data_IF_175349811724
#
_entry.id   IF_175349811724
#
_cell.length_a   1.000
_cell.length_b   1.000
_cell.length_c   1.000
_cell.angle_alpha   90.00
_cell.angle_beta   90.00
_cell.angle_gamma   90.00
#
_symmetry.space_group_name_H-M   'P 1'
#
loop_
_entity.id
_entity.type
_entity.pdbx_description
1 polymer ?
#
# COMPACT_ATOMS: atom_id res chain seq x y z
N UNK A 1 -0.74 23.13 10.27
CA UNK A 1 -0.81 23.63 8.56
C UNK A 1 -2.20 22.81 8.71
N UNK A 2 -3.48 23.19 8.21
CA UNK A 2 -4.43 22.06 7.50
C UNK A 2 -4.04 21.24 6.82
N UNK A 3 -5.13 20.16 6.97
CA UNK A 3 -4.94 18.82 6.28
C UNK A 3 -4.55 19.22 4.92
N UNK A 4 -5.75 19.72 4.11
CA UNK A 4 -5.57 20.27 2.76
C UNK A 4 -3.91 20.38 2.04
N UNK A 5 -3.43 21.35 2.11
CA UNK A 5 -2.04 21.78 1.59
C UNK A 5 -1.47 21.27 1.96
N UNK A 6 -1.28 19.78 2.65
CA UNK A 6 -0.23 19.21 2.98
C UNK A 6 -0.41 18.18 1.77
N UNK A 7 -1.93 17.55 1.88
CA UNK A 7 -2.29 15.98 0.87
C UNK A 7 -2.03 16.57 -0.54
N UNK A 8 -2.45 18.28 -0.83
CA UNK A 8 -1.88 18.32 -2.07
C UNK A 8 -0.64 19.04 -2.44
N UNK A 9 0.26 19.19 -1.51
CA UNK A 9 1.63 19.07 -1.49
C UNK A 9 2.03 17.73 -1.72
N UNK A 10 1.93 16.52 -1.30
CA UNK A 10 2.52 15.25 -1.64
C UNK A 10 1.86 14.60 -2.54
N UNK A 11 0.69 15.00 -3.41
CA UNK A 11 0.44 14.55 -4.61
C UNK A 11 1.14 15.54 -5.65
N UNK A 12 1.38 16.67 -5.44
CA UNK A 12 1.55 17.24 -6.54
C UNK A 12 3.42 16.79 -6.76
N UNK A 13 3.97 16.25 -5.46
CA UNK A 13 4.98 16.15 -5.90
C UNK A 13 5.53 14.44 -6.10
N UNK A 14 4.65 13.77 -5.72
CA UNK A 14 4.54 12.34 -6.17
C UNK A 14 4.31 12.33 -7.86
N UNK A 15 3.43 13.31 -8.11
CA UNK A 15 2.79 13.95 -9.75
C UNK A 15 4.32 14.04 -10.50
N UNK A 16 4.66 15.63 -9.78
CA UNK A 16 6.56 16.05 -10.35
C UNK A 16 7.13 15.22 -10.55
N UNK A 17 7.55 13.78 -9.42
CA UNK A 17 8.52 12.68 -9.63
C UNK A 17 8.12 12.10 -10.89
N UNK A 18 7.13 11.56 -11.13
CA UNK A 18 6.62 10.44 -12.13
C UNK A 18 6.20 11.10 -13.24
N UNK A 19 5.93 12.65 -13.69
CA UNK A 19 6.08 13.20 -15.09
C UNK A 19 7.61 13.99 -15.28
N UNK A 20 8.52 13.84 -14.24
CA UNK A 20 9.68 14.10 -14.26
C UNK A 20 10.46 12.94 -14.76
N UNK A 21 10.10 11.90 -13.56
CA UNK A 21 11.52 10.95 -13.56
C UNK A 21 11.13 9.82 -13.80
N UNK A 22 9.69 9.17 -13.99
CA UNK A 22 9.20 8.41 -14.72
C UNK A 22 8.76 8.07 -16.49
N UNK A 23 8.02 9.30 -16.38
CA UNK A 23 7.66 9.37 -17.96
C UNK A 23 8.13 10.40 -18.45
N UNK A 24 9.35 11.27 -17.66
CA UNK A 24 9.77 12.49 -18.08
C UNK A 24 11.35 12.39 -18.95
N UNK A 25 12.02 13.58 -19.51
CA UNK A 25 12.64 13.58 -19.89
C UNK A 25 13.72 12.92 -18.86
N UNK A 26 14.49 13.02 -17.51
CA UNK A 26 14.82 12.14 -16.47
C UNK A 26 14.58 11.00 -16.32
N UNK A 27 13.99 10.06 -17.21
CA UNK A 27 14.03 8.46 -17.16
C UNK A 27 15.22 7.96 -17.10
N UNK A 28 16.01 8.61 -18.31
CA UNK A 28 16.97 7.79 -18.88
C UNK A 28 18.85 8.22 -18.55
N UNK A 29 18.25 9.38 -17.26
CA UNK A 29 19.32 9.45 -16.34
C UNK A 29 19.43 8.79 -15.19
N UNK A 30 20.17 7.40 -15.80
CA UNK A 30 20.76 6.73 -14.29
C UNK A 30 21.48 7.12 -13.15
N UNK A 31 21.97 7.98 -13.34
CA UNK A 31 22.84 8.61 -12.13
C UNK A 31 21.57 9.53 -11.47
N UNK A 32 20.62 10.11 -12.00
CA UNK A 32 19.34 10.48 -11.06
C UNK A 32 18.66 9.72 -10.29
N UNK A 33 18.04 8.40 -11.07
CA UNK A 33 17.15 7.96 -10.37
C UNK A 33 18.00 7.14 -9.63
N UNK A 34 19.37 6.79 -9.41
CA UNK A 34 20.29 6.04 -8.27
C UNK A 34 20.41 7.39 -7.14
N UNK A 35 20.41 8.77 -7.54
CA UNK A 35 20.31 9.54 -6.19
C UNK A 35 19.08 9.83 -5.39
N UNK A 36 18.00 9.56 -6.51
CA UNK A 36 16.62 9.59 -5.76
C UNK A 36 16.26 8.26 -5.17
N UNK A 37 17.12 6.77 -4.95
CA UNK A 37 16.93 5.70 -4.81
C UNK A 37 17.68 5.64 -3.56
N UNK A 38 18.93 6.23 -3.16
CA UNK A 38 19.71 6.73 -1.81
C UNK A 38 18.46 7.71 -1.08
N UNK A 39 18.15 8.77 -1.66
CA UNK A 39 17.35 9.82 -1.39
C UNK A 39 15.83 8.72 -0.21
N UNK A 40 15.20 8.63 -1.43
CA UNK A 40 14.13 7.52 -0.79
C UNK A 40 14.32 6.25 0.00
N UNK A 41 15.88 5.82 0.27
CA UNK A 41 16.10 4.88 0.75
C UNK A 41 16.27 5.46 2.39
N UNK A 42 17.22 6.48 1.99
CA UNK A 42 17.26 6.91 3.40
C UNK A 42 16.27 7.75 3.95
N UNK A 43 15.24 8.50 3.39
CA UNK A 43 13.92 9.04 4.15
C UNK A 43 13.48 7.76 4.56
N UNK A 44 13.10 6.43 4.08
CA UNK A 44 12.75 5.07 4.26
C UNK A 44 13.34 4.68 5.56
N UNK A 45 14.89 4.69 5.98
CA UNK A 45 15.36 4.41 6.98
C UNK A 45 15.12 5.18 7.90
N UNK A 46 14.83 6.51 7.90
CA UNK A 46 14.66 7.44 8.90
C UNK A 46 13.10 7.25 9.66
N UNK A 47 11.83 7.28 8.61
CA UNK A 47 10.64 6.61 8.74
C UNK A 47 10.38 5.44 9.63
N UNK A 48 10.97 4.28 8.84
CA UNK A 48 10.59 2.82 9.44
C UNK A 48 11.59 2.18 9.90
N UNK A 49 12.76 2.44 9.70
CA UNK A 49 13.82 2.01 10.64
C UNK A 49 14.29 0.91 9.38
N UNK A 50 15.58 0.16 10.01
CA UNK A 50 16.47 -1.02 8.88
C UNK A 50 15.53 -2.08 9.08
N UNK A 51 14.81 -2.87 9.93
CA UNK A 51 13.65 -3.51 10.09
C UNK A 51 12.44 -3.25 8.82
N UNK A 52 11.75 -2.05 8.87
CA UNK A 52 11.03 -1.48 7.29
C UNK A 52 11.84 -1.67 6.30
N UNK A 53 13.05 -1.23 6.04
CA UNK A 53 13.18 -1.22 4.39
C UNK A 53 13.76 -2.68 4.22
N UNK A 54 14.42 -3.53 4.99
CA UNK A 54 14.60 -5.01 4.34
C UNK A 54 12.98 -5.34 3.90
N UNK A 55 12.14 -4.93 4.86
CA UNK A 55 11.16 -5.69 4.33
C UNK A 55 11.01 -5.37 2.69
N UNK A 56 10.98 -4.00 2.99
CA UNK A 56 10.30 -3.45 1.19
C UNK A 56 11.49 -3.90 0.24
N UNK A 57 12.71 -3.70 0.52
CA UNK A 57 13.80 -4.90 -0.13
C UNK A 57 13.80 -6.08 -0.59
N UNK A 58 13.63 -6.96 0.64
CA UNK A 58 12.72 -8.35 0.37
C UNK A 58 11.64 -8.33 -0.85
N UNK A 59 10.45 -7.27 -0.64
CA UNK A 59 9.60 -7.31 -1.26
C UNK A 59 9.84 -7.20 -2.67
N UNK A 60 10.79 -6.31 -2.99
CA UNK A 60 11.37 -5.63 -4.60
C UNK A 60 12.22 -6.30 -4.76
N UNK A 61 13.05 -7.24 -4.87
CA UNK A 61 14.40 -8.00 -5.07
C UNK A 61 13.46 -8.77 -6.24
N UNK A 62 12.71 -9.88 -5.78
CA UNK A 62 11.91 -10.57 -7.01
C UNK A 62 11.45 -10.22 -8.13
N UNK A 63 11.00 -8.56 -8.19
CA UNK A 63 10.82 -8.08 -9.37
C UNK A 63 11.87 -6.82 -9.95
N UNK A 64 12.76 -6.78 -9.49
CA UNK A 64 13.94 -5.89 -9.64
C UNK A 64 14.97 -6.95 -10.38
N UNK A 65 14.98 -8.33 -9.43
CA UNK A 65 15.47 -9.77 -10.52
C UNK A 65 15.25 -9.83 -11.93
N UNK A 66 13.59 -9.90 -11.58
CA UNK A 66 13.07 -10.87 -13.04
C UNK A 66 13.26 -9.58 -14.10
N UNK A 67 13.37 -8.10 -13.66
CA UNK A 67 13.61 -6.87 -14.56
C UNK A 67 14.79 -7.44 -15.86
N UNK A 68 15.69 -7.39 -14.47
CA UNK A 68 17.24 -7.62 -14.99
C UNK A 68 17.11 -8.65 -16.01
N UNK A 69 16.87 -9.82 -15.49
CA UNK A 69 16.71 -11.16 -16.13
C UNK A 69 16.67 -10.89 -17.85
N UNK A 70 14.83 -10.09 -17.44
CA UNK A 70 14.36 -10.60 -18.67
C UNK A 70 15.04 -9.63 -19.76
N UNK A 71 15.81 -8.51 -19.29
CA UNK A 71 16.72 -7.78 -20.07
C UNK A 71 17.57 -8.31 -20.69
N UNK A 72 18.71 -9.51 -20.01
CA UNK A 72 19.18 -10.03 -20.36
C UNK A 72 19.31 -11.30 -21.02
N UNK A 73 18.20 -11.91 -21.05
CA UNK A 73 17.25 -13.02 -22.17
C UNK A 73 17.27 -12.38 -23.48
N UNK A 74 16.43 -10.77 -23.34
CA UNK A 74 16.10 -10.53 -24.57
C UNK A 74 17.02 -9.97 -25.40
N UNK A 75 18.35 -9.24 -25.10
CA UNK A 75 19.54 -8.71 -25.27
C UNK A 75 20.52 -9.82 -25.91
N UNK A 76 20.25 -11.10 -25.46
CA UNK A 76 20.75 -12.52 -25.57
C UNK A 76 19.97 -12.85 -27.04
N UNK A 77 19.23 -12.71 -27.06
CA UNK A 77 17.95 -13.05 -28.08
C UNK A 77 17.65 -12.14 -29.50
N UNK A 78 18.79 -11.01 -28.92
CA UNK A 78 18.87 -9.77 -30.51
C UNK A 78 17.73 -9.21 -31.13
N UNK A 79 16.25 -9.65 -29.58
CA UNK A 79 14.69 -9.68 -30.02
C UNK A 79 14.57 -8.16 -30.86
N UNK A 80 13.82 -7.77 -31.61
CA UNK A 80 13.66 -6.82 -32.42
C UNK A 80 14.86 -5.53 -33.01
N UNK A 81 15.69 -6.26 -33.18
CA UNK A 81 16.87 -5.54 -33.79
C UNK A 81 17.19 -4.25 -33.10
N UNK A 82 17.10 -4.65 -31.06
CA UNK A 82 17.29 -3.62 -30.50
C UNK A 82 18.57 -4.56 -29.57
N UNK A 83 19.82 -3.21 -29.19
CA UNK A 83 20.45 -3.94 -28.61
C UNK A 83 20.61 -3.28 -27.21
N UNK A 84 19.86 -2.32 -26.71
CA UNK A 84 19.93 -1.86 -25.24
C UNK A 84 18.76 -2.23 -24.24
N UNK A 85 18.77 -3.64 -24.24
CA UNK A 85 17.43 -4.06 -23.42
C UNK A 85 18.12 -4.43 -22.42
N UNK A 86 19.27 -4.87 -21.43
CA UNK A 86 19.70 -4.66 -20.77
C UNK A 86 19.88 -3.42 -19.98
N UNK A 87 20.08 -2.55 -20.67
CA UNK A 87 20.00 -1.28 -20.25
C UNK A 87 18.64 -0.55 -19.98
N UNK A 88 17.91 -0.68 -20.74
CA UNK A 88 16.57 -0.80 -20.65
C UNK A 88 15.57 -1.34 -19.13
N UNK A 89 16.07 -2.47 -19.06
CA UNK A 89 15.58 -3.44 -18.30
C UNK A 89 16.43 -2.72 -16.76
N UNK A 90 17.84 -2.26 -16.82
CA UNK A 90 18.26 -1.73 -15.67
C UNK A 90 17.35 0.01 -15.12
N UNK A 91 17.32 0.44 -16.36
CA UNK A 91 16.33 1.79 -16.10
C UNK A 91 15.17 1.56 -15.02
N UNK A 92 14.76 0.72 -15.71
CA UNK A 92 13.27 0.01 -15.24
C UNK A 92 13.58 -0.65 -13.83
N UNK A 93 14.53 -0.77 -13.33
CA UNK A 93 14.84 -1.94 -12.19
C UNK A 93 15.11 -0.78 -11.30
N UNK A 94 15.47 0.38 -11.69
CA UNK A 94 15.66 1.30 -10.69
C UNK A 94 14.70 2.33 -10.60
N UNK A 95 13.79 2.60 -11.65
CA UNK A 95 12.29 3.66 -11.37
C UNK A 95 11.77 2.43 -10.48
N UNK A 96 11.45 1.31 -10.91
CA UNK A 96 10.62 0.61 -9.61
C UNK A 96 10.65 1.02 -8.93
N UNK A 97 11.43 0.79 -7.99
CA UNK A 97 11.75 0.92 -6.42
C UNK A 97 11.49 2.23 -5.43
N UNK A 98 12.04 3.38 -6.98
CA UNK A 98 11.64 4.86 -6.50
C UNK A 98 10.30 5.16 -6.75
N UNK A 99 9.72 4.55 -7.06
CA UNK A 99 8.11 4.66 -7.53
C UNK A 99 7.17 4.08 -6.61
N UNK A 100 7.80 2.68 -6.24
CA UNK A 100 7.27 2.23 -5.02
C UNK A 100 7.29 3.08 -3.52
N UNK A 101 8.83 3.12 -3.02
CA UNK A 101 8.85 4.19 -1.93
C UNK A 101 8.30 5.69 -2.01
N UNK A 102 8.34 6.08 -3.28
CA UNK A 102 7.45 7.44 -3.40
C UNK A 102 6.08 7.64 -3.24
N UNK A 103 5.42 6.81 -3.50
CA UNK A 103 4.02 6.09 -2.85
C UNK A 103 3.63 5.59 -1.69
N UNK A 104 4.60 4.98 -1.28
CA UNK A 104 4.67 3.95 0.00
C UNK A 104 4.82 5.26 1.37
N UNK A 105 5.68 6.48 0.76
CA UNK A 105 6.27 7.10 1.61
C UNK A 105 5.31 8.33 1.70
N UNK A 106 4.67 8.78 0.76
CA UNK A 106 3.74 9.96 0.41
C UNK A 106 2.58 9.61 1.57
N UNK A 107 2.07 7.74 1.03
CA UNK A 107 0.96 7.45 1.49
C UNK A 107 0.65 7.22 3.55
N UNK A 108 2.12 6.89 3.98
CA UNK A 108 2.46 7.09 5.59
C UNK A 108 2.12 8.13 5.93
N UNK A 109 2.77 9.35 5.16
CA UNK A 109 2.78 10.94 5.56
C UNK A 109 1.24 11.26 5.55
N UNK A 110 0.29 10.32 5.02
CA UNK A 110 -1.35 10.78 5.14
C UNK A 110 -2.10 10.52 6.11
N UNK A 111 -2.68 11.10 7.25
CA UNK A 111 -3.42 11.14 8.22
C UNK A 111 -4.79 10.64 7.89
N UNK A 112 -5.84 10.33 8.23
CA UNK A 112 -6.85 10.39 8.52
C UNK A 112 -7.79 11.74 8.01
N UNK A 113 -7.12 12.27 9.52
CA UNK A 113 -7.75 14.01 9.34
C UNK A 113 -6.95 15.00 8.12
N UNK A 114 -5.99 14.53 7.59
CA UNK A 114 -5.67 15.36 6.49
C UNK A 114 -6.45 15.05 5.16
N UNK A 115 -7.06 13.76 5.08
CA UNK A 115 -7.87 13.59 4.51
C UNK A 115 -9.28 13.92 4.56
N UNK A 116 -10.00 14.23 5.93
CA UNK A 116 -11.73 14.55 6.33
C UNK A 116 -11.44 16.35 5.79
N UNK A 117 -10.19 16.71 5.99
CA UNK A 117 -9.81 17.87 5.90
C UNK A 117 -9.69 18.27 4.85
N UNK A 118 -9.89 17.58 3.52
CA UNK A 118 -10.14 17.85 2.07
C UNK A 118 -12.02 18.09 1.92
N UNK A 119 -12.20 19.06 0.82
CA UNK A 119 -13.26 19.73 0.49
C UNK A 119 -13.77 18.71 0.19
N UNK A 120 -14.74 17.30 0.53
CA UNK A 120 -14.72 16.03 -0.46
C UNK A 120 -16.65 16.46 0.14
N UNK A 121 -17.01 15.35 -0.80
CA UNK A 121 -19.00 15.78 -0.33
C UNK A 121 -18.88 15.04 0.84
N UNK A 122 -19.87 15.58 1.62
CA UNK A 122 -20.27 15.02 2.94
C UNK A 122 -20.10 13.56 2.78
N UNK A 123 -21.07 12.62 2.11
CA UNK A 123 -20.83 10.82 1.46
C UNK A 123 -19.27 10.43 2.24
N UNK A 124 -19.15 11.10 1.35
CA UNK A 124 -17.34 10.30 0.93
C UNK A 124 -16.71 10.69 2.46
N UNK A 125 -16.90 11.79 3.02
CA UNK A 125 -16.24 12.09 4.35
C UNK A 125 -16.65 10.95 5.51
N UNK A 126 -18.39 10.34 5.64
CA UNK A 126 -19.05 9.28 6.10
C UNK A 126 -17.92 8.34 5.90
N UNK A 127 -18.08 8.06 4.50
CA UNK A 127 -17.32 6.67 4.63
C UNK A 127 -15.86 6.48 4.72
N UNK A 128 -15.34 7.48 4.93
CA UNK A 128 -13.67 7.08 5.13
C UNK A 128 -13.94 7.19 6.46
N UNK A 129 -14.70 7.99 7.35
CA UNK A 129 -14.43 7.48 8.38
C UNK A 129 -15.20 6.49 9.12
N UNK A 130 -15.58 6.02 8.54
CA UNK A 130 -16.53 4.42 8.88
C UNK A 130 -15.86 3.79 8.54
N UNK A 131 -15.33 3.49 7.46
CA UNK A 131 -13.94 2.51 6.45
C UNK A 131 -12.89 2.51 7.74
N UNK A 132 -12.31 3.73 7.45
CA UNK A 132 -11.23 3.69 8.71
C UNK A 132 -11.02 3.20 10.38
N UNK A 133 -12.63 3.30 10.74
CA UNK A 133 -13.16 3.21 12.24
C UNK A 133 -13.25 0.95 12.20
N UNK A 134 -13.93 1.00 10.49
CA UNK A 134 -14.24 -0.40 10.92
C UNK A 134 -12.82 -1.35 10.49
N UNK A 135 -11.99 -0.74 9.79
CA UNK A 135 -10.70 -1.14 9.54
C UNK A 135 -9.31 -1.40 10.92
N UNK A 136 -9.55 -0.49 11.59
CA UNK A 136 -9.67 -0.07 13.29
C UNK A 136 -9.77 -1.12 14.12
N UNK A 137 -11.09 -1.15 14.39
CA UNK A 137 -11.67 -2.19 15.14
C UNK A 137 -11.56 -3.93 14.56
N UNK A 138 -11.46 -4.07 13.11
CA UNK A 138 -11.74 -5.09 12.73
C UNK A 138 -9.66 -6.01 12.79
N UNK A 139 -9.10 -4.66 13.23
CA UNK A 139 -7.56 -5.25 13.32
C UNK A 139 -7.32 -6.41 14.51
N UNK A 140 -8.00 -5.58 15.56
CA UNK A 140 -7.41 -7.18 16.53
C UNK A 140 -8.08 -8.35 16.82
N UNK A 141 -9.31 -8.56 15.68
CA UNK A 141 -10.10 -9.32 15.67
C UNK A 141 -8.75 -9.90 14.02
N UNK A 142 -8.64 -9.57 13.26
CA UNK A 142 -7.80 -10.36 12.34
C UNK A 142 -6.36 -10.79 12.68
N UNK A 143 -5.49 -10.27 13.71
CA UNK A 143 -4.71 -10.81 14.66
C UNK A 143 -5.04 -11.59 15.50
N UNK A 144 -6.29 -12.12 16.22
CA UNK A 144 -6.63 -13.34 16.99
C UNK A 144 -7.08 -14.06 16.30
N UNK A 145 -7.64 -14.18 14.50
CA UNK A 145 -8.46 -14.72 13.96
C UNK A 145 -6.55 -15.66 13.20
N UNK A 146 -5.82 -15.09 12.71
CA UNK A 146 -4.99 -15.23 12.24
C UNK A 146 -3.99 -15.89 12.95
N UNK A 147 -4.24 -15.81 14.50
CA UNK A 147 -3.50 -16.41 15.32
C UNK A 147 -4.02 -17.94 15.82
N UNK A 148 -5.41 -17.87 15.69
CA UNK A 148 -6.38 -19.55 15.98
C UNK A 148 -5.48 -19.96 14.59
N UNK A 149 -5.77 -19.75 13.55
CA UNK A 149 -5.87 -20.41 11.97
C UNK A 149 -4.26 -20.59 11.81
N UNK A 150 -3.84 -19.97 12.36
CA UNK A 150 -2.03 -20.76 12.23
C UNK A 150 -1.46 -21.87 13.15
N UNK A 151 -2.41 -22.14 14.67
CA UNK A 151 -2.25 -22.85 15.69
C UNK A 151 -3.31 -24.38 15.51
N UNK A 152 -4.38 -23.95 14.54
CA UNK A 152 -5.42 -25.19 14.41
C UNK A 152 -4.56 -26.17 13.54
N UNK A 153 -4.40 -27.44 14.19
CA UNK A 153 -4.30 -28.95 13.72
C UNK A 153 -5.06 -28.97 12.62
N UNK A 154 -6.18 -28.73 12.04
CA UNK A 154 -6.97 -29.06 10.89
C UNK A 154 -6.44 -28.14 9.36
N UNK A 155 -5.63 -27.29 9.70
CA UNK A 155 -5.14 -26.23 9.22
C UNK A 155 -3.84 -26.08 8.70
N UNK A 156 -3.13 -26.76 9.64
CA UNK A 156 -1.45 -27.50 9.20
C UNK A 156 -1.24 -28.44 8.58
N UNK A 157 -2.12 -29.47 8.66
CA UNK A 157 -2.29 -31.09 7.51
C UNK A 157 -2.54 -30.55 5.84
N UNK A 158 -1.26 -31.16 5.08
CA UNK A 158 -1.13 -31.36 3.76
C UNK A 158 0.10 -30.23 3.16
N UNK A 159 0.03 -30.28 1.80
CA UNK A 159 0.91 -29.51 0.91
C UNK A 159 0.94 -28.09 1.09
N UNK A 160 2.50 -27.06 0.73
CA UNK A 160 2.30 -25.59 1.71
C UNK A 160 1.60 -24.82 0.99
N UNK A 161 1.26 -25.25 -0.73
CA UNK A 161 -0.06 -23.77 -0.95
C UNK A 161 -1.06 -24.78 -0.61
N UNK A 162 -1.60 -25.65 -0.74
CA UNK A 162 -3.19 -26.30 0.54
C UNK A 162 -3.38 -25.28 1.13
N UNK A 163 -2.17 -25.72 2.16
CA UNK A 163 -2.05 -24.63 3.93
C UNK A 163 -2.33 -23.49 3.51
N UNK A 164 -1.71 -22.74 3.23
CA UNK A 164 -1.64 -21.32 2.86
C UNK A 164 -2.98 -20.95 2.05
N UNK A 165 -3.43 -21.62 1.27
CA UNK A 165 -4.55 -21.03 0.40
C UNK A 165 -5.65 -21.32 1.05
N UNK A 166 -5.88 -22.92 2.07
CA UNK A 166 -7.54 -23.17 2.81
C UNK A 166 -6.97 -22.20 4.27
N UNK A 167 -5.93 -21.55 4.96
CA UNK A 167 -5.88 -20.41 6.21
C UNK A 167 -6.34 -18.98 5.08
N UNK A 168 -5.66 -18.83 3.97
CA UNK A 168 -6.15 -17.65 3.79
C UNK A 168 -7.79 -16.91 2.72
N UNK A 169 -8.62 -18.94 2.73
CA UNK A 169 -9.75 -18.49 2.26
C UNK A 169 -10.76 -18.37 4.25
N UNK A 170 -10.31 -19.15 5.13
CA UNK A 170 -10.98 -19.35 6.30
C UNK A 170 -10.47 -17.96 7.41
N UNK A 171 -9.68 -16.99 7.05
CA UNK A 171 -9.29 -15.56 7.06
C UNK A 171 -10.29 -15.03 6.82
N UNK A 172 -10.45 -14.86 5.50
CA UNK A 172 -11.12 -13.82 4.42
C UNK A 172 -12.81 -14.34 4.44
N UNK A 173 -12.75 -15.20 5.06
CA UNK A 173 -14.88 -15.20 5.35
C UNK A 173 -14.96 -15.00 6.86
N UNK A 174 -14.12 -15.24 7.82
CA UNK A 174 -13.98 -14.85 9.10
C UNK A 174 -13.55 -13.68 8.95
N UNK A 175 -12.90 -13.18 8.21
CA UNK A 175 -12.94 -11.36 8.34
C UNK A 175 -13.90 -10.99 8.01
N UNK A 176 -14.93 -11.48 6.60
CA UNK A 176 -16.04 -10.64 6.21
C UNK A 176 -17.33 -10.78 7.17
N UNK A 177 -17.27 -11.66 7.83
CA UNK A 177 -18.13 -12.13 9.00
C UNK A 177 -18.05 -11.05 9.98
N UNK A 178 -16.99 -10.76 10.42
CA UNK A 178 -16.84 -9.96 11.76
C UNK A 178 -16.97 -8.61 11.25
N UNK A 179 -16.59 -8.37 9.87
CA UNK A 179 -17.02 -6.75 9.37
C UNK A 179 -18.31 -6.70 9.30
N UNK A 180 -19.02 -7.59 8.89
CA UNK A 180 -20.27 -7.57 8.60
C UNK A 180 -21.03 -7.36 9.78
N UNK A 181 -20.89 -7.95 11.18
CA UNK A 181 -21.36 -7.94 12.78
C UNK A 181 -20.82 -6.89 12.91
N UNK A 182 -19.86 -6.63 12.87
CA UNK A 182 -19.02 -4.44 13.28
C UNK A 182 -19.80 -3.68 12.64
N UNK A 183 -20.05 -4.01 11.31
CA UNK A 183 -20.67 -2.83 10.71
C UNK A 183 -22.20 -2.60 11.38
N UNK A 184 -23.21 -3.76 10.99
CA UNK A 184 -24.13 -3.29 11.92
C UNK A 184 -24.69 -3.36 13.22
N UNK A 185 -23.72 -3.75 14.51
CA UNK A 185 -23.68 -3.14 15.81
C UNK A 185 -23.10 -1.38 15.44
N UNK A 186 -22.40 -0.87 14.40
CA UNK A 186 -22.08 0.45 14.51
C UNK A 186 -23.26 1.17 13.81
N UNK A 187 -23.78 1.07 12.40
CA UNK A 187 -24.98 1.09 12.21
C UNK A 187 -25.91 1.42 13.60
N UNK A 188 -26.52 0.09 14.11
CA UNK A 188 -27.63 0.94 15.10
C UNK A 188 -27.16 1.75 16.19
N UNK A 189 -25.93 1.84 16.69
CA UNK A 189 -25.17 2.44 17.21
C UNK A 189 -25.41 4.39 17.16
N UNK A 190 -25.12 4.19 15.77
CA UNK A 190 -25.28 5.65 15.00
C UNK A 190 -26.40 5.85 15.37
N UNK A 191 -27.83 4.99 14.26
CA UNK A 191 -29.31 5.28 14.43
C UNK A 191 -29.65 5.45 15.75
N UNK A 192 -29.45 4.77 16.84
CA UNK A 192 -30.32 5.10 18.14
C UNK A 192 -29.27 6.26 18.51
N UNK A 193 -28.06 7.05 18.37
CA UNK A 193 -27.23 8.33 18.67
C UNK A 193 -28.11 9.57 17.85
N UNK A 194 -28.30 8.85 16.39
CA UNK A 194 -28.94 10.13 15.70
C UNK A 194 -30.80 10.66 16.27
N UNK A 195 -31.42 9.63 16.94
CA UNK A 195 -32.80 9.21 17.36
C UNK A 195 -33.01 10.25 18.91
N UNK A 196 -31.61 9.77 19.30
CA UNK A 196 -31.98 10.33 20.31
C UNK A 196 -31.59 11.97 20.69
N UNK A 197 -30.49 12.17 19.61
CA UNK A 197 -30.57 13.82 19.05
C UNK A 197 -31.73 14.54 18.88
N UNK A 198 -32.79 14.06 18.03
CA UNK A 198 -33.51 14.28 17.17
C UNK A 198 -35.00 14.69 18.35
N UNK A 199 -34.73 13.71 19.04
CA UNK A 199 -35.69 13.90 20.65
C UNK A 199 -35.12 15.04 21.30
N UNK A 200 -33.86 15.07 21.42
CA UNK A 200 -33.55 16.24 22.40
C UNK A 200 -33.72 17.90 21.72
N UNK A 201 -33.98 18.14 20.86
CA UNK A 201 -34.02 18.68 19.91
C UNK A 201 -35.30 19.67 19.99
N UNK A 202 -36.40 18.86 20.43
CA UNK A 202 -37.84 19.12 20.68
C UNK A 202 -38.52 19.45 22.03
#
# INVERSE_FOLDING_TARGET
>A
MSGAPKVMLLVLTVAAYFAVGVFGPWYDHLAFQAAILALLAALRLRSGGWAGLRADVRFLIPFVGMLVLMGLILDALGTGGRSDWTLDSLRKALVFPNSFWSVQLAAAAVRLRDLVALPLPKRWQRLLIISHALFHKSRPTLERLWWLTSHDPHLTQGGWVHRHGQRLVVLLVAALAAMYQQTETTMRVYDARMAFLEEEDV
#
